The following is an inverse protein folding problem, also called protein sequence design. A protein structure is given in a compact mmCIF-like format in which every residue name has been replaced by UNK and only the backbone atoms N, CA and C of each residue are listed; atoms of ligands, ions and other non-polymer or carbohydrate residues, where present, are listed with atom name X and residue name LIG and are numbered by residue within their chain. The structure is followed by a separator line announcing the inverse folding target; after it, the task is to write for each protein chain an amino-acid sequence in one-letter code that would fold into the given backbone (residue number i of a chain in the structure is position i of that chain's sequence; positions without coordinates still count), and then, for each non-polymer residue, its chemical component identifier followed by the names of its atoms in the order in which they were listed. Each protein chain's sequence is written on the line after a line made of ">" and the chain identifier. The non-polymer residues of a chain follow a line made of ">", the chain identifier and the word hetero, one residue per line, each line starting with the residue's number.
data_IF_564051624615
#
_entry.id   IF_564051624615
#
_cell.length_a   1.000
_cell.length_b   1.000
_cell.length_c   1.000
_cell.angle_alpha   90.00
_cell.angle_beta   90.00
_cell.angle_gamma   90.00
#
_symmetry.space_group_name_H-M   'P 1'
#
loop_
_entity.id
_entity.type
_entity.pdbx_description
1 polymer ?
#
# COMPACT_ATOMS: atom_id res chain seq x y z
N UNK A 1 24.37 -30.94 -11.99
CA UNK A 1 23.21 -31.17 -12.03
C UNK A 1 23.35 -31.93 -13.25
N UNK A 2 22.15 -33.49 -13.73
CA UNK A 2 21.98 -34.15 -14.51
C UNK A 2 21.02 -33.99 -15.65
N UNK A 3 21.31 -33.75 -16.77
CA UNK A 3 20.64 -33.32 -18.26
C UNK A 3 19.22 -33.68 -17.97
N UNK A 4 18.69 -34.58 -17.40
CA UNK A 4 16.89 -35.54 -16.82
C UNK A 4 16.66 -34.37 -15.80
N UNK A 5 17.55 -33.78 -14.55
CA UNK A 5 16.74 -32.89 -14.24
C UNK A 5 16.93 -31.13 -14.44
N UNK A 6 17.84 -31.26 -15.12
CA UNK A 6 17.61 -29.80 -16.29
C UNK A 6 16.58 -29.33 -16.77
N UNK A 7 16.20 -30.43 -17.93
CA UNK A 7 14.51 -30.63 -18.70
C UNK A 7 13.68 -30.67 -17.99
N UNK A 8 13.42 -31.42 -16.79
CA UNK A 8 12.53 -31.18 -15.39
C UNK A 8 12.18 -29.42 -14.75
N UNK A 9 13.49 -29.09 -15.11
CA UNK A 9 13.78 -27.61 -14.13
C UNK A 9 13.01 -26.61 -15.15
N UNK A 10 13.46 -26.84 -16.19
CA UNK A 10 13.08 -26.06 -17.67
C UNK A 10 11.53 -26.26 -17.84
N UNK A 11 10.66 -27.30 -18.12
CA UNK A 11 9.62 -27.89 -17.80
C UNK A 11 8.52 -27.11 -17.17
N UNK A 12 8.77 -27.30 -15.88
CA UNK A 12 8.05 -26.45 -14.56
C UNK A 12 8.97 -24.79 -14.48
N UNK A 13 9.72 -24.12 -15.17
CA UNK A 13 9.59 -22.91 -15.21
C UNK A 13 8.71 -22.66 -16.36
N UNK A 14 8.69 -23.35 -17.44
CA UNK A 14 7.94 -23.04 -18.47
C UNK A 14 6.08 -23.35 -17.95
N UNK A 15 5.70 -23.97 -17.41
CA UNK A 15 4.42 -24.42 -16.21
C UNK A 15 4.13 -23.29 -15.66
N UNK A 16 5.03 -23.06 -14.90
CA UNK A 16 5.36 -21.77 -14.10
C UNK A 16 4.54 -20.50 -14.44
N UNK A 17 5.55 -20.33 -15.44
CA UNK A 17 5.20 -18.70 -16.42
C UNK A 17 4.23 -19.07 -17.58
N UNK A 18 3.54 -19.81 -17.76
CA UNK A 18 1.87 -19.89 -18.13
C UNK A 18 0.97 -19.71 -16.93
N UNK A 19 1.08 -19.65 -15.87
CA UNK A 19 0.02 -19.92 -14.62
C UNK A 19 0.33 -18.68 -14.69
N UNK A 20 1.16 -17.73 -14.05
CA UNK A 20 1.19 -16.80 -13.71
C UNK A 20 0.72 -15.38 -14.74
N UNK A 21 1.00 -15.72 -16.60
CA UNK A 21 0.53 -15.26 -17.47
C UNK A 21 -0.91 -15.44 -18.03
N UNK A 22 -1.57 -16.19 -17.23
CA UNK A 22 -2.59 -16.38 -17.41
C UNK A 22 -3.60 -15.31 -16.87
N UNK A 23 -5.17 -15.33 -17.24
CA UNK A 23 -5.88 -14.03 -16.84
C UNK A 23 -6.32 -14.22 -15.28
N UNK A 24 -6.81 -15.64 -15.38
CA UNK A 24 -7.53 -15.92 -14.49
C UNK A 24 -6.40 -15.73 -12.52
N UNK A 25 -4.92 -16.39 -12.71
CA UNK A 25 -4.32 -15.46 -12.10
C UNK A 25 -4.23 -14.57 -11.70
N UNK A 26 -3.93 -13.81 -13.03
CA UNK A 26 -3.70 -12.20 -12.67
C UNK A 26 -4.87 -11.66 -11.95
N UNK A 27 -5.80 -11.62 -11.99
CA UNK A 27 -7.25 -11.23 -11.65
C UNK A 27 -7.40 -11.46 -10.43
N UNK A 28 -7.03 -12.99 -10.08
CA UNK A 28 -7.13 -13.96 -8.64
C UNK A 28 -6.15 -12.99 -7.58
N UNK A 29 -4.95 -12.63 -8.52
CA UNK A 29 -4.02 -12.07 -7.44
C UNK A 29 -3.96 -10.24 -7.00
N UNK A 30 -4.99 -10.02 -8.35
CA UNK A 30 -5.22 -8.11 -8.20
C UNK A 30 -6.68 -8.31 -6.99
N UNK A 31 -7.34 -9.06 -7.07
CA UNK A 31 -8.32 -9.36 -6.10
C UNK A 31 -8.02 -9.66 -4.82
N UNK A 32 -6.87 -10.45 -4.76
CA UNK A 32 -5.87 -10.64 -3.22
C UNK A 32 -5.48 -9.48 -2.95
N UNK A 33 -4.76 -8.88 -3.86
CA UNK A 33 -3.76 -7.99 -3.45
C UNK A 33 -4.44 -6.41 -2.95
N UNK A 34 -6.16 -6.56 -4.10
CA UNK A 34 -6.70 -5.42 -3.23
C UNK A 34 -7.46 -5.63 -1.69
N UNK A 35 -7.50 -6.96 -1.83
CA UNK A 35 -8.35 -7.09 -0.21
C UNK A 35 -7.01 -7.00 0.94
N UNK A 36 -5.95 -7.60 0.63
CA UNK A 36 -4.77 -7.17 1.39
C UNK A 36 -4.48 -5.36 1.64
N UNK A 37 -5.10 -4.73 1.18
CA UNK A 37 -5.04 -2.89 1.21
C UNK A 37 -5.69 -2.91 1.55
N UNK A 38 -7.08 -2.97 1.36
CA UNK A 38 -8.46 -3.14 2.43
C UNK A 38 -8.15 -2.96 3.55
N UNK A 39 -7.81 -4.66 4.45
CA UNK A 39 -7.42 -4.50 5.23
C UNK A 39 -6.66 -3.83 6.24
N UNK A 40 -4.82 -3.91 5.29
CA UNK A 40 -4.09 -3.15 5.84
C UNK A 40 -4.69 -1.47 6.18
N UNK A 41 -5.52 -1.04 5.50
CA UNK A 41 -6.26 0.35 5.89
C UNK A 41 -7.04 -0.01 6.61
N UNK A 42 -7.99 -0.92 6.91
CA UNK A 42 -8.95 -0.40 7.99
C UNK A 42 -8.43 -1.26 9.35
N UNK A 43 -7.49 -1.53 9.79
CA UNK A 43 -6.50 -2.02 11.01
C UNK A 43 -5.94 -1.16 11.18
N UNK A 44 -5.19 0.02 10.13
CA UNK A 44 -4.62 1.26 10.52
C UNK A 44 -6.04 2.42 11.00
N UNK A 45 -6.77 2.62 10.39
CA UNK A 45 -7.79 3.24 10.90
C UNK A 45 -8.34 2.78 12.31
N UNK A 46 -8.60 1.35 12.32
CA UNK A 46 -9.37 1.07 14.07
C UNK A 46 -7.72 1.50 14.86
N UNK A 47 -6.24 1.17 14.66
CA UNK A 47 -5.48 1.32 15.72
C UNK A 47 -5.59 3.26 15.64
N UNK A 48 -5.73 3.95 14.59
CA UNK A 48 -6.65 5.51 15.03
C UNK A 48 -7.67 5.78 15.92
N UNK A 49 -8.47 5.44 15.21
CA UNK A 49 -9.56 5.15 15.97
C UNK A 49 -9.34 5.03 17.96
N UNK A 50 -8.74 3.83 18.27
CA UNK A 50 -8.66 3.84 19.36
C UNK A 50 -7.81 4.41 20.20
N UNK A 51 -6.34 5.07 19.34
CA UNK A 51 -6.00 5.98 19.80
C UNK A 51 -6.78 7.53 20.33
N UNK A 52 -7.11 7.95 19.16
CA UNK A 52 -8.54 9.26 19.41
C UNK A 52 -8.96 8.69 20.55
N UNK A 53 -9.66 7.97 20.54
CA UNK A 53 -11.06 7.39 21.59
C UNK A 53 -10.33 7.30 23.16
N UNK A 54 -8.90 7.15 23.70
CA UNK A 54 -8.22 6.76 24.82
C UNK A 54 -6.94 7.78 24.88
N UNK A 55 -6.71 8.41 24.21
CA UNK A 55 -5.81 9.67 24.54
C UNK A 55 -6.22 11.05 24.27
N UNK A 56 -7.33 11.31 23.21
CA UNK A 56 -7.52 11.78 22.98
C UNK A 56 -9.37 12.40 23.38
N UNK A 57 -9.89 11.05 24.40
CA UNK A 57 -11.44 11.29 24.73
C UNK A 57 -12.18 11.53 23.67
N UNK A 58 -12.04 11.38 22.61
CA UNK A 58 -13.21 11.28 21.14
C UNK A 58 -13.87 10.38 21.30
N UNK A 59 -14.99 11.08 21.33
CA UNK A 59 -16.78 10.24 21.41
C UNK A 59 -16.93 9.79 20.00
N UNK A 60 -17.69 9.14 20.22
CA UNK A 60 -18.21 8.65 18.94
C UNK A 60 -18.97 9.15 17.30
N UNK A 61 -18.91 10.44 17.96
CA UNK A 61 -19.18 11.65 16.83
C UNK A 61 -18.29 11.97 16.29
N UNK A 62 -16.87 12.11 17.16
CA UNK A 62 -15.49 12.44 16.49
C UNK A 62 -14.85 11.30 15.82
N UNK A 63 -15.05 10.16 16.22
CA UNK A 63 -14.97 9.45 15.97
C UNK A 63 -15.54 9.09 14.21
N UNK A 64 -16.80 9.08 13.88
CA UNK A 64 -17.26 9.40 12.85
C UNK A 64 -16.83 9.88 12.16
N UNK A 65 -16.78 11.19 12.51
CA UNK A 65 -16.10 12.44 11.54
C UNK A 65 -14.65 12.03 11.11
N UNK A 66 -13.66 11.65 11.79
CA UNK A 66 -12.48 11.14 11.48
C UNK A 66 -12.79 10.06 10.23
N UNK A 67 -13.40 8.65 10.63
CA UNK A 67 -14.00 7.63 9.31
C UNK A 67 -14.32 8.37 8.12
N UNK A 68 -14.96 9.49 8.13
CA UNK A 68 -15.74 10.24 7.14
C UNK A 68 -14.67 10.70 6.25
N UNK A 69 -13.91 11.38 7.22
CA UNK A 69 -12.62 12.03 6.43
C UNK A 69 -11.77 10.89 5.67
N UNK A 70 -11.76 9.78 6.54
CA UNK A 70 -10.67 8.73 5.86
C UNK A 70 -11.18 8.34 4.94
N UNK A 71 -12.50 7.94 4.60
CA UNK A 71 -13.42 6.99 3.47
C UNK A 71 -12.80 7.34 1.73
N UNK A 72 -12.80 8.72 1.97
CA UNK A 72 -12.80 9.46 0.17
C UNK A 72 -11.27 9.06 0.24
N UNK A 73 -9.96 8.90 1.15
CA UNK A 73 -8.61 9.29 0.57
C UNK A 73 -8.30 7.44 0.46
N UNK A 74 -8.97 6.85 0.51
CA UNK A 74 -9.10 4.94 0.33
C UNK A 74 -8.86 5.31 -1.73
N UNK A 75 -9.78 6.22 -2.17
CA UNK A 75 -9.26 6.26 -3.43
C UNK A 75 -7.98 6.24 -4.22
N UNK A 76 -7.53 7.21 -3.43
CA UNK A 76 -6.30 7.96 -3.65
C UNK A 76 -4.99 6.74 -3.44
N UNK A 77 -4.96 5.70 -2.28
CA UNK A 77 -4.03 4.98 -2.39
C UNK A 77 -3.83 3.83 -3.74
N UNK A 78 -4.85 4.01 -4.53
CA UNK A 78 -5.06 2.92 -5.64
C UNK A 78 -4.53 4.01 -6.80
N UNK A 79 -5.08 5.30 -6.95
CA UNK A 79 -5.54 5.50 -8.41
C UNK A 79 -4.68 6.90 -8.14
N UNK A 80 -3.76 7.66 -7.40
CA UNK A 80 -3.27 8.32 -7.44
C UNK A 80 -1.95 7.99 -6.19
N UNK A 81 -0.78 7.54 -6.93
CA UNK A 81 0.48 7.44 -6.21
C UNK A 81 0.90 8.55 -5.71
N UNK A 82 0.70 9.91 -6.21
CA UNK A 82 1.55 11.01 -5.52
C UNK A 82 0.89 11.94 -4.82
N UNK A 83 -0.75 11.44 -4.27
CA UNK A 83 -1.53 12.03 -3.52
C UNK A 83 -0.85 12.24 -2.03
N UNK A 84 -0.09 11.16 -1.18
CA UNK A 84 -0.04 10.99 -0.44
C UNK A 84 1.60 11.35 0.22
N UNK A 85 2.36 11.59 -1.28
CA UNK A 85 3.73 12.22 -1.29
C UNK A 85 3.60 13.30 -1.40
N UNK A 86 3.05 14.16 -1.55
CA UNK A 86 2.68 15.58 -1.55
C UNK A 86 1.90 16.15 0.07
N UNK A 87 0.80 15.20 0.36
CA UNK A 87 0.51 15.71 1.36
C UNK A 87 1.30 15.13 2.63
N UNK A 88 2.56 14.51 2.15
CA UNK A 88 3.28 13.90 3.27
C UNK A 88 4.26 15.61 3.29
N UNK A 89 5.14 15.89 2.17
CA UNK A 89 5.65 16.85 1.77
C UNK A 89 4.79 18.50 2.61
N UNK A 90 3.49 18.60 2.15
CA UNK A 90 2.76 19.39 2.84
C UNK A 90 2.98 19.47 4.52
N UNK A 91 2.75 18.63 5.01
CA UNK A 91 3.26 17.97 6.72
C UNK A 91 4.58 18.35 6.62
N UNK A 92 5.67 18.00 6.39
CA UNK A 92 6.96 18.63 6.19
C UNK A 92 7.04 20.28 6.60
N UNK A 93 6.73 20.73 5.07
CA UNK A 93 6.76 21.86 5.45
C UNK A 93 6.24 22.98 6.26
N UNK A 94 4.47 22.35 6.45
CA UNK A 94 3.72 22.94 7.53
C UNK A 94 4.35 22.47 9.19
N UNK A 95 4.43 21.50 9.31
CA UNK A 95 4.48 21.25 11.04
C UNK A 95 6.09 20.20 10.92
N UNK A 96 7.20 20.07 10.43
CA UNK A 96 7.94 19.54 10.50
C UNK A 96 8.25 18.17 10.38
N UNK A 97 7.11 17.38 10.53
CA UNK A 97 6.99 16.28 10.53
C UNK A 97 6.97 14.80 9.12
N UNK A 98 7.48 14.81 8.84
CA UNK A 98 7.89 13.23 8.05
C UNK A 98 7.17 11.85 8.45
N UNK A 99 5.79 11.98 8.11
CA UNK A 99 5.17 10.62 8.53
C UNK A 99 5.70 9.51 8.13
N UNK A 100 5.58 9.22 6.81
CA UNK A 100 6.23 8.40 5.90
C UNK A 100 7.50 7.65 5.77
N UNK A 101 8.56 8.68 6.20
CA UNK A 101 9.84 8.45 6.57
C UNK A 101 9.66 7.73 7.91
N UNK A 102 8.80 8.67 8.74
CA UNK A 102 9.45 7.63 10.33
C UNK A 102 8.63 6.24 10.08
N UNK A 103 7.87 6.14 9.22
CA UNK A 103 7.08 4.51 9.26
C UNK A 103 7.73 3.50 7.78
N UNK A 104 9.63 4.21 7.46
CA UNK A 104 9.85 3.52 7.07
C UNK A 104 9.54 3.57 4.95
N UNK A 105 9.06 4.32 4.96
CA UNK A 105 8.78 4.89 3.36
C UNK A 105 9.44 5.72 2.97
N UNK A 106 10.64 5.45 1.76
CA UNK A 106 11.13 6.62 0.90
C UNK A 106 10.21 6.64 -0.41
N UNK A 107 10.18 7.45 -0.89
CA UNK A 107 9.61 7.96 -2.53
C UNK A 107 11.07 8.26 -2.80
N UNK A 108 10.99 7.75 -4.01
CA UNK A 108 12.05 7.98 -4.62
C UNK A 108 11.62 9.81 -5.49
N UNK A 109 12.89 10.69 -5.01
CA UNK A 109 13.08 12.09 -5.73
C UNK A 109 13.09 11.88 -6.99
N UNK A 110 12.31 12.59 -7.76
CA UNK A 110 12.27 12.42 -9.45
C UNK A 110 13.39 13.71 -10.15
N UNK A 111 14.28 14.31 -8.58
CA UNK A 111 15.76 14.77 -9.42
C UNK A 111 16.64 13.54 -9.61
N UNK A 112 16.40 12.18 -8.41
CA UNK A 112 17.75 11.04 -8.62
C UNK A 112 17.12 10.06 -9.88
N UNK A 113 16.06 10.43 -11.12
CA UNK A 113 15.54 9.57 -12.23
C UNK A 113 15.92 10.29 -13.12
N UNK A 114 16.30 11.48 -13.00
CA UNK A 114 16.97 12.13 -14.37
C UNK A 114 18.62 11.89 -14.40
N UNK A 115 19.10 11.30 -13.81
CA UNK A 115 20.83 11.28 -13.24
C UNK A 115 21.13 10.09 -13.74
N UNK A 116 20.08 9.39 -14.62
CA UNK A 116 20.43 7.87 -14.77
C UNK A 116 19.90 7.72 -16.60
#
# INVERSE_FOLDING_TARGET
>A
MNNKQMMRKAQLAKLTKQIIDSPEYRERRKEDDEQNIMRAFACFTLISCDYLYRQFNCKAAGIKRFINFLKPSMKYVKNDPEYFRLLNQAFVDEIGLDVMRKLGMEFENEEERNEQ
#
